data_IF_345150858864
#
_entry.id   IF_345150858864
#
_cell.length_a   1.000
_cell.length_b   1.000
_cell.length_c   1.000
_cell.angle_alpha   90.00
_cell.angle_beta   90.00
_cell.angle_gamma   90.00
#
_symmetry.space_group_name_H-M   'P 1'
#
loop_
_entity.id
_entity.type
_entity.pdbx_description
1 polymer ?
#
# COMPACT_ATOMS: atom_id res chain seq x y z
N UNK A 1 -0.59 22.98 -3.29
CA UNK A 1 -1.99 21.50 -3.11
C UNK A 1 -1.47 20.34 -3.66
N UNK A 2 -1.53 19.57 -2.81
CA UNK A 2 -1.09 18.04 -3.11
C UNK A 2 -2.27 17.23 -3.74
N UNK A 3 -2.29 17.02 -5.13
CA UNK A 3 -2.81 16.60 -6.23
C UNK A 3 -3.45 15.79 -5.38
N UNK A 4 -4.81 15.46 -5.07
CA UNK A 4 -5.42 14.34 -4.60
C UNK A 4 -5.34 13.20 -5.48
N UNK A 5 -4.58 11.87 -5.12
CA UNK A 5 -4.38 11.32 -6.03
C UNK A 5 -5.87 10.36 -5.98
N UNK A 6 -6.37 10.01 -7.50
CA UNK A 6 -7.78 9.05 -7.58
C UNK A 6 -6.99 7.90 -7.31
N UNK A 7 -7.19 7.64 -5.83
CA UNK A 7 -7.73 6.00 -5.62
C UNK A 7 -8.84 5.67 -5.87
N UNK A 8 -8.85 3.93 -6.21
CA UNK A 8 -10.15 3.47 -7.01
C UNK A 8 -11.24 3.94 -6.17
N UNK A 9 -11.89 4.17 -6.45
CA UNK A 9 -13.49 4.62 -5.96
C UNK A 9 -13.94 3.60 -4.52
N UNK A 10 -13.54 2.51 -4.52
CA UNK A 10 -14.20 0.98 -3.98
C UNK A 10 -12.54 1.24 -2.75
N UNK A 11 -11.56 2.65 -2.81
CA UNK A 11 -10.86 2.49 -1.60
C UNK A 11 -10.69 4.21 -0.93
N UNK A 12 -12.01 4.85 -1.77
CA UNK A 12 -12.36 6.05 -0.80
C UNK A 12 -13.02 6.61 0.38
N UNK A 13 -12.95 5.01 0.66
CA UNK A 13 -13.79 4.87 2.32
C UNK A 13 -12.66 4.76 3.46
N UNK A 14 -11.28 4.31 2.47
CA UNK A 14 -10.19 4.60 3.62
C UNK A 14 -8.80 5.78 3.61
N UNK A 15 -9.35 6.46 2.83
CA UNK A 15 -8.42 7.60 2.36
C UNK A 15 -7.95 7.43 3.76
N UNK A 16 -8.48 8.59 5.03
CA UNK A 16 -8.21 8.56 6.45
C UNK A 16 -6.63 7.85 6.51
N UNK A 17 -6.35 6.80 6.12
CA UNK A 17 -5.54 5.78 6.43
C UNK A 17 -4.12 6.26 5.38
N UNK A 18 -4.58 7.26 4.59
CA UNK A 18 -3.00 7.53 4.13
C UNK A 18 -2.54 8.73 4.20
N UNK A 19 -3.19 9.55 5.18
CA UNK A 19 -3.07 11.07 5.71
C UNK A 19 -1.75 11.06 6.54
N UNK A 20 -1.31 9.62 7.00
CA UNK A 20 0.07 9.63 7.85
C UNK A 20 1.04 9.36 6.84
N UNK A 21 0.99 8.49 5.83
CA UNK A 21 2.28 7.82 4.91
C UNK A 21 2.37 9.05 3.87
N UNK A 22 3.90 8.94 3.61
CA UNK A 22 4.87 9.67 2.82
C UNK A 22 4.61 8.68 1.54
N UNK A 23 3.88 7.90 0.60
CA UNK A 23 4.14 7.44 0.27
C UNK A 23 4.11 8.28 -1.68
N UNK A 24 5.08 7.25 -2.43
CA UNK A 24 5.66 7.70 -3.45
C UNK A 24 4.27 7.55 -4.72
N UNK A 25 3.56 8.09 -4.92
CA UNK A 25 2.51 8.06 -5.42
C UNK A 25 2.66 8.03 -7.27
N UNK A 26 3.72 8.75 -6.95
CA UNK A 26 4.43 8.98 -8.86
C UNK A 26 5.13 7.65 -9.28
N UNK A 27 5.44 7.19 -8.49
CA UNK A 27 5.63 5.57 -9.19
C UNK A 27 4.81 4.34 -8.52
N UNK A 28 4.28 4.23 -7.12
CA UNK A 28 3.42 3.86 -6.48
C UNK A 28 1.69 3.78 -6.66
N UNK A 29 0.88 2.67 -7.71
CA UNK A 29 -0.47 2.78 -6.99
C UNK A 29 -0.41 1.44 -6.17
N UNK A 30 -1.94 2.77 -5.06
CA UNK A 30 -2.14 1.96 -4.13
C UNK A 30 -3.51 0.72 -4.42
N UNK A 31 -3.42 -0.54 -4.30
CA UNK A 31 -3.91 -1.25 -5.19
C UNK A 31 -5.08 -1.82 -3.82
N UNK A 32 -4.65 -1.95 -2.05
CA UNK A 32 -5.35 -1.68 -1.47
C UNK A 32 -5.24 -1.27 -0.02
N UNK A 33 -5.96 -1.08 0.63
CA UNK A 33 -6.02 -0.70 2.01
C UNK A 33 -6.93 -1.59 2.93
N UNK A 34 -5.51 -2.34 3.91
CA UNK A 34 -6.06 -3.43 4.87
C UNK A 34 -6.38 -2.61 6.01
N UNK A 35 -7.39 -2.16 6.88
CA UNK A 35 -7.39 -1.46 8.30
C UNK A 35 -6.72 -2.15 9.14
N UNK A 36 -6.40 -2.26 10.06
CA UNK A 36 -5.44 -2.84 11.42
C UNK A 36 -6.47 -2.26 12.67
N UNK A 37 -6.66 -1.08 13.01
CA UNK A 37 -7.47 -0.44 13.63
C UNK A 37 -8.12 0.87 13.03
N UNK A 38 -8.07 1.72 14.40
CA UNK A 38 -9.13 3.27 13.53
C UNK A 38 -7.85 4.47 13.31
N UNK A 39 -6.70 3.61 13.53
CA UNK A 39 -5.62 4.77 13.20
C UNK A 39 -4.57 4.49 12.01
N UNK A 40 -4.15 3.05 12.41
CA UNK A 40 -3.49 2.14 11.33
C UNK A 40 -4.34 1.23 10.37
N UNK A 41 -3.53 1.39 8.60
CA UNK A 41 -3.90 0.29 7.96
C UNK A 41 -2.40 0.31 6.87
N UNK A 42 -2.09 -1.33 6.66
CA UNK A 42 -1.31 -1.30 5.98
C UNK A 42 -1.72 -1.34 4.86
N UNK A 43 -0.86 -0.87 3.77
CA UNK A 43 -1.72 -0.24 2.44
C UNK A 43 -0.48 -1.01 1.30
N UNK A 44 -1.28 -1.95 0.47
CA UNK A 44 -0.58 -2.78 -0.66
C UNK A 44 -0.53 -1.84 -1.74
N UNK A 45 0.36 -1.70 -2.47
CA UNK A 45 1.09 -0.64 -3.34
C UNK A 45 1.58 -1.66 -4.38
N UNK A 46 1.47 -1.55 -6.09
CA UNK A 46 2.28 -1.82 -7.14
C UNK A 46 3.15 -0.81 -7.70
N UNK A 47 4.77 -0.73 -7.72
CA UNK A 47 5.19 0.34 -8.85
C UNK A 47 4.78 -0.58 -10.13
N UNK A 48 4.44 0.96 -10.74
CA UNK A 48 4.30 1.00 -11.91
C UNK A 48 5.67 0.73 -12.79
N UNK A 49 6.86 1.22 -12.29
CA UNK A 49 7.91 1.04 -13.20
C UNK A 49 8.07 -0.33 -14.36
N UNK A 50 8.12 -0.20 -14.95
CA UNK A 50 8.65 -1.44 -16.43
C UNK A 50 9.70 -2.15 -15.88
N UNK A 51 10.84 -1.52 -14.97
CA UNK A 51 12.19 -1.92 -14.41
C UNK A 51 12.31 -2.48 -12.97
N UNK A 52 10.80 -2.35 -12.46
CA UNK A 52 10.85 -2.36 -10.81
C UNK A 52 11.17 -3.71 -10.46
N UNK A 53 12.47 -3.87 -9.76
CA UNK A 53 13.03 -5.61 -9.20
C UNK A 53 11.88 -6.02 -8.33
N UNK A 54 11.24 -5.25 -7.65
CA UNK A 54 10.49 -5.65 -6.64
C UNK A 54 9.07 -5.32 -6.31
N UNK A 55 8.27 -5.33 -7.49
CA UNK A 55 7.42 -4.20 -8.02
C UNK A 55 5.91 -4.30 -7.00
N UNK A 56 5.61 -5.42 -5.86
CA UNK A 56 4.99 -5.46 -4.73
C UNK A 56 5.68 -4.72 -3.57
N UNK A 57 4.28 -3.78 -2.53
CA UNK A 57 4.75 -3.44 -1.57
C UNK A 57 3.74 -3.11 -0.72
N UNK A 58 4.03 -3.44 0.83
CA UNK A 58 3.22 -3.27 1.89
C UNK A 58 3.89 -1.90 2.72
N UNK A 59 3.48 -1.44 3.06
CA UNK A 59 3.48 -0.05 3.96
C UNK A 59 2.69 0.27 5.40
N UNK A 60 3.28 -0.50 6.32
CA UNK A 60 2.63 -0.22 7.80
C UNK A 60 3.68 0.37 8.90
N UNK A 61 2.70 1.09 9.53
CA UNK A 61 3.69 1.61 10.41
C UNK A 61 4.99 2.71 10.25
N UNK A 62 5.07 3.44 8.75
CA UNK A 62 6.51 3.47 8.38
C UNK A 62 7.39 2.61 7.77
N UNK A 63 6.53 1.18 8.61
CA UNK A 63 7.73 0.65 7.17
C UNK A 63 7.40 0.31 6.30
N UNK A 64 8.03 -0.02 5.01
CA UNK A 64 7.83 -0.75 3.67
C UNK A 64 8.81 -1.82 3.44
N UNK A 65 7.89 -2.77 3.29
CA UNK A 65 8.48 -4.07 2.54
C UNK A 65 8.56 -4.76 0.86
N UNK A 66 9.38 -5.06 0.29
CA UNK A 66 9.42 -5.09 -0.91
C UNK A 66 9.21 -6.41 -1.65
N UNK A 67 8.63 -7.36 -2.46
CA UNK A 67 8.80 -8.46 -2.50
C UNK A 67 8.48 -8.52 -4.49
N UNK A 68 8.73 -9.85 -4.69
CA UNK A 68 8.93 -9.73 -6.11
C UNK A 68 7.56 -10.71 -6.64
N UNK A 69 7.35 -10.93 -6.23
CA UNK A 69 5.54 -11.86 -6.28
C UNK A 69 4.44 -11.18 -5.87
N UNK A 70 3.28 -11.11 -6.46
CA UNK A 70 1.83 -10.93 -5.55
C UNK A 70 1.79 -12.32 -4.21
N UNK A 71 2.07 -13.42 -4.64
CA UNK A 71 2.39 -14.60 -3.79
C UNK A 71 2.87 -13.69 -1.97
N UNK A 72 4.41 -13.65 -2.81
CA UNK A 72 5.29 -13.15 -1.45
C UNK A 72 4.61 -12.31 -0.69
N UNK A 73 3.95 -11.32 -1.16
CA UNK A 73 3.24 -10.02 -0.62
C UNK A 73 2.15 -10.59 0.42
N UNK A 74 1.32 -11.58 -0.18
CA UNK A 74 0.70 -12.02 0.79
C UNK A 74 0.78 -12.71 1.08
N UNK A 75 1.35 -13.57 1.58
CA UNK A 75 2.57 -14.48 2.79
C UNK A 75 2.79 -13.72 3.63
N UNK A 76 3.68 -12.93 2.82
CA UNK A 76 3.89 -11.54 4.38
C UNK A 76 2.87 -11.40 4.86
N UNK A 77 1.56 -10.78 4.81
CA UNK A 77 0.69 -10.19 5.04
C UNK A 77 -0.06 -10.73 6.05
N UNK A 78 -0.43 -12.33 5.35
CA UNK A 78 -1.13 -13.18 6.76
C UNK A 78 0.19 -13.50 7.59
N UNK A 79 1.46 -13.51 7.39
CA UNK A 79 2.31 -14.19 8.42
C UNK A 79 2.29 -13.34 9.78
N UNK A 80 1.82 -11.56 9.36
CA UNK A 80 1.57 -10.11 10.05
C UNK A 80 0.31 -10.25 10.42
N UNK A 81 -0.53 -11.17 10.16
CA UNK A 81 -1.94 -11.16 10.33
C UNK A 81 -3.00 -9.67 9.80
N UNK A 82 -2.82 -9.40 9.27
CA UNK A 82 -3.22 -7.89 8.51
C UNK A 82 -4.86 -8.24 8.01
N UNK A 83 -4.98 -9.66 7.35
CA UNK A 83 -6.06 -10.15 6.72
C UNK A 83 -5.96 -12.07 7.82
#
# INVERSE_FOLDING_TARGET
MISRQKIKPELERYERYLDGYRLDYEHFEVIDIIPQDNELAAIIMHDIRADAGKPWCVQFRGGGHYFFTREELDDYCHSRKFY
#
